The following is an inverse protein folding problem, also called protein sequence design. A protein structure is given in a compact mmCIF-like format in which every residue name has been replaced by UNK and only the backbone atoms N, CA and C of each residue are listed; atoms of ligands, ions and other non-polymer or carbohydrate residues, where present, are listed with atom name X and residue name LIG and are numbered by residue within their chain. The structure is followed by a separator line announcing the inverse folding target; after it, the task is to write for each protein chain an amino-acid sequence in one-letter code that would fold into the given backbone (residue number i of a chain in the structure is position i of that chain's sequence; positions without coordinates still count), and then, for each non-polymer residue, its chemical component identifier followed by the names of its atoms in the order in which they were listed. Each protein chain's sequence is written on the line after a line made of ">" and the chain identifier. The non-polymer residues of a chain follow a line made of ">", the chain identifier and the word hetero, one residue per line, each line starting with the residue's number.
data_IF_450233238535
#
_entry.id   IF_450233238535
#
_cell.length_a   1.000
_cell.length_b   1.000
_cell.length_c   1.000
_cell.angle_alpha   90.00
_cell.angle_beta   90.00
_cell.angle_gamma   90.00
#
_symmetry.space_group_name_H-M   'P 1'
#
loop_
_entity.id
_entity.type
_entity.pdbx_description
1 polymer ?
#
# COMPACT_ATOMS: atom_id res chain seq x y z
N UNK A 1 27.59 12.63 27.84
CA UNK A 1 26.35 12.51 28.49
C UNK A 1 25.12 12.36 27.36
N UNK A 2 25.30 13.17 26.36
CA UNK A 2 23.68 12.95 25.54
C UNK A 2 23.90 11.62 24.84
N UNK A 3 24.96 11.18 24.15
CA UNK A 3 25.55 9.87 23.33
C UNK A 3 24.94 8.76 24.40
N UNK A 4 24.80 8.54 25.38
CA UNK A 4 24.67 7.35 26.63
C UNK A 4 23.42 7.39 26.99
N UNK A 5 22.47 8.45 27.51
CA UNK A 5 21.62 8.50 26.82
C UNK A 5 20.62 8.08 25.88
N UNK A 6 20.94 8.57 24.86
CA UNK A 6 20.31 8.17 23.38
C UNK A 6 20.46 6.53 23.50
N UNK A 7 21.66 6.14 24.00
CA UNK A 7 22.07 4.37 24.13
C UNK A 7 21.36 3.81 24.88
N UNK A 8 21.25 4.23 26.43
CA UNK A 8 20.07 3.58 27.31
C UNK A 8 18.27 3.75 26.95
N UNK A 9 18.08 4.66 26.25
CA UNK A 9 16.62 5.30 25.20
C UNK A 9 17.00 3.59 24.68
N UNK A 10 17.52 3.60 23.61
CA UNK A 10 17.65 2.38 22.31
C UNK A 10 17.47 1.18 22.79
N UNK A 11 18.56 1.25 23.82
CA UNK A 11 18.62 -0.54 24.57
C UNK A 11 16.91 -0.62 25.28
N UNK A 12 16.62 0.09 26.33
CA UNK A 12 15.19 0.51 27.09
C UNK A 12 14.43 0.02 25.69
N UNK A 13 14.20 0.94 24.64
CA UNK A 13 13.15 0.26 23.25
C UNK A 13 12.94 -1.21 22.56
N UNK A 14 14.82 -1.28 22.43
CA UNK A 14 14.88 -2.57 22.04
C UNK A 14 14.57 -3.85 23.30
N UNK A 15 14.83 -3.67 24.75
CA UNK A 15 13.99 -4.87 25.47
C UNK A 15 12.94 -4.68 25.55
N UNK A 16 11.64 -3.62 25.23
CA UNK A 16 10.28 -3.68 25.24
C UNK A 16 9.93 -4.60 25.14
N UNK A 17 8.60 -5.04 25.34
CA UNK A 17 7.82 -6.30 24.56
C UNK A 17 7.52 -5.93 22.99
N UNK A 18 7.51 -4.68 22.58
CA UNK A 18 7.29 -4.31 21.31
C UNK A 18 8.15 -4.21 20.66
N UNK A 19 9.67 -3.53 21.03
CA UNK A 19 10.82 -4.18 20.22
C UNK A 19 11.22 -5.35 20.03
N UNK A 20 10.79 -6.48 20.77
CA UNK A 20 11.38 -7.81 21.01
C UNK A 20 10.32 -8.18 19.54
N UNK A 21 9.21 -7.80 19.55
CA UNK A 21 8.35 -7.89 18.66
C UNK A 21 8.77 -7.66 17.01
N UNK A 22 9.20 -6.41 17.14
CA UNK A 22 10.02 -5.95 16.39
C UNK A 22 10.90 -6.44 15.37
N UNK A 23 11.95 -6.96 16.31
CA UNK A 23 13.10 -7.63 16.24
C UNK A 23 12.68 -9.08 15.69
N UNK A 24 11.99 -9.72 16.05
CA UNK A 24 11.66 -11.02 15.53
C UNK A 24 10.47 -10.93 14.15
N UNK A 25 9.88 -9.81 14.13
CA UNK A 25 9.40 -9.47 12.91
C UNK A 25 9.92 -9.38 11.50
N UNK A 26 11.58 -8.25 11.63
CA UNK A 26 12.42 -7.63 11.17
C UNK A 26 13.24 -9.41 10.92
N UNK A 27 13.57 -10.37 11.79
CA UNK A 27 14.69 -11.55 11.60
C UNK A 27 13.53 -12.34 10.33
N UNK A 28 12.21 -11.95 10.75
CA UNK A 28 11.36 -13.44 9.90
C UNK A 28 11.24 -12.70 8.73
N UNK A 29 10.79 -11.20 8.32
CA UNK A 29 11.22 -10.30 6.80
C UNK A 29 12.58 -10.96 6.07
N UNK A 30 13.77 -10.77 7.02
CA UNK A 30 15.19 -10.93 6.31
C UNK A 30 14.79 -12.45 6.06
N UNK A 31 14.81 -13.18 6.82
CA UNK A 31 14.59 -15.11 6.60
C UNK A 31 13.89 -15.00 5.07
N UNK A 32 12.31 -14.23 4.97
CA UNK A 32 11.59 -14.39 3.89
C UNK A 32 11.79 -13.75 2.74
N UNK A 33 13.12 -13.04 2.50
CA UNK A 33 13.69 -12.00 1.82
C UNK A 33 14.09 -12.93 0.52
N UNK A 34 14.25 -13.97 0.37
CA UNK A 34 13.71 -14.92 -0.69
C UNK A 34 12.61 -15.40 -1.44
N UNK A 35 11.77 -15.84 -0.80
CA UNK A 35 10.41 -15.73 -0.61
C UNK A 35 9.67 -14.13 -1.47
N UNK A 36 10.22 -13.21 -0.94
CA UNK A 36 9.63 -11.89 -1.53
C UNK A 36 10.21 -11.90 -2.98
N UNK A 37 11.29 -11.83 -2.79
CA UNK A 37 12.30 -11.76 -4.07
C UNK A 37 11.42 -12.82 -5.17
N UNK A 38 11.35 -14.10 -4.95
CA UNK A 38 10.78 -14.91 -6.05
C UNK A 38 9.11 -14.54 -6.44
N UNK A 39 8.54 -14.44 -5.57
CA UNK A 39 7.02 -13.62 -5.91
C UNK A 39 7.26 -12.13 -6.58
N UNK A 40 7.99 -11.26 -6.64
CA UNK A 40 8.21 -10.48 -7.05
C UNK A 40 8.62 -10.74 -8.50
N UNK A 41 9.75 -11.42 -9.04
CA UNK A 41 10.36 -11.85 -10.27
C UNK A 41 9.00 -12.87 -10.73
N UNK A 42 8.14 -14.00 -10.17
CA UNK A 42 7.06 -14.16 -10.56
C UNK A 42 5.87 -13.60 -11.03
N UNK A 43 5.23 -12.36 -10.20
CA UNK A 43 4.83 -11.59 -10.86
C UNK A 43 4.67 -10.66 -11.87
N UNK A 44 6.59 -10.25 -12.16
CA UNK A 44 6.69 -9.52 -12.75
C UNK A 44 7.07 -10.44 -14.23
N UNK A 45 7.15 -11.95 -14.27
CA UNK A 45 7.26 -12.40 -15.40
C UNK A 45 6.39 -13.08 -16.29
N UNK A 46 5.02 -12.89 -15.03
CA UNK A 46 3.77 -13.54 -15.02
C UNK A 46 2.93 -12.34 -15.88
N UNK A 47 3.15 -11.07 -15.79
CA UNK A 47 2.54 -9.59 -16.11
C UNK A 47 3.34 -9.20 -17.17
N UNK A 48 4.63 -9.39 -17.66
CA UNK A 48 5.04 -8.46 -18.58
C UNK A 48 4.72 -8.85 -20.05
N UNK A 49 4.41 -10.38 -20.52
CA UNK A 49 3.52 -10.60 -21.57
C UNK A 49 2.17 -9.51 -21.87
N UNK A 50 1.32 -9.68 -20.81
CA UNK A 50 -0.10 -9.13 -20.42
C UNK A 50 0.21 -7.48 -20.89
N UNK A 51 1.25 -6.86 -20.47
CA UNK A 51 1.32 -5.62 -20.71
C UNK A 51 1.22 -4.83 -22.14
N UNK A 52 1.72 -5.54 -22.71
CA UNK A 52 1.48 -4.88 -24.27
C UNK A 52 0.01 -4.79 -24.35
N UNK A 53 -1.18 -5.52 -24.01
CA UNK A 53 -2.02 -5.79 -24.10
C UNK A 53 -3.42 -4.69 -22.98
N UNK A 54 -2.28 -4.42 -21.95
CA UNK A 54 -2.75 -3.71 -21.10
C UNK A 54 -2.78 -2.05 -21.71
N UNK A 55 -1.51 -1.82 -22.04
CA UNK A 55 -1.25 -0.85 -22.87
C UNK A 55 -2.57 -0.13 -23.50
N UNK A 56 -2.47 -1.13 -25.11
CA UNK A 56 -3.19 -0.51 -26.28
C UNK A 56 -4.77 -0.75 -25.64
N UNK A 57 -5.15 -1.07 -24.54
CA UNK A 57 -6.46 -1.11 -24.08
C UNK A 57 -6.61 0.59 -23.49
N UNK A 58 -5.78 0.70 -22.49
CA UNK A 58 -5.31 1.86 -22.06
C UNK A 58 -5.49 3.27 -22.94
N UNK A 59 -4.63 2.96 -24.33
CA UNK A 59 -4.89 4.20 -24.81
C UNK A 59 -6.07 4.10 -26.03
N UNK A 60 -7.00 3.77 -25.86
CA UNK A 60 -8.04 3.05 -26.73
C UNK A 60 -8.86 4.88 -26.76
N UNK A 61 -9.14 5.29 -28.15
CA UNK A 61 -9.75 6.54 -27.94
C UNK A 61 -10.80 6.38 -26.86
N UNK A 62 -11.69 5.28 -27.17
CA UNK A 62 -12.87 5.77 -26.10
C UNK A 62 -12.71 5.86 -24.70
N UNK A 63 -11.60 5.67 -24.18
CA UNK A 63 -11.22 6.32 -22.85
C UNK A 63 -10.18 7.23 -22.84
N UNK A 64 -9.50 7.98 -23.65
CA UNK A 64 -9.02 9.37 -23.56
C UNK A 64 -9.50 10.32 -23.51
N UNK A 65 -9.45 11.12 -22.67
CA UNK A 65 -9.87 13.04 -22.51
C UNK A 65 -10.30 13.44 -24.13
N UNK A 66 -11.54 13.89 -24.18
CA UNK A 66 -11.58 14.24 -25.33
C UNK A 66 -10.59 15.53 -25.88
N UNK A 67 -10.24 15.53 -26.58
CA UNK A 67 -8.70 15.96 -27.58
C UNK A 67 -7.53 16.40 -27.02
N UNK A 68 -7.06 14.98 -26.53
CA UNK A 68 -6.01 14.74 -26.39
C UNK A 68 -5.58 13.15 -27.07
N UNK A 69 -4.10 13.96 -27.60
CA UNK A 69 -3.47 12.69 -28.45
C UNK A 69 -2.14 12.07 -27.50
N UNK A 70 -2.26 11.03 -27.70
CA UNK A 70 -1.02 9.96 -27.19
C UNK A 70 0.24 10.29 -28.24
N UNK A 71 1.28 10.74 -27.98
CA UNK A 71 2.88 10.48 -28.38
C UNK A 71 3.42 9.62 -27.71
N UNK A 72 4.50 8.79 -28.44
CA UNK A 72 5.44 8.36 -28.53
C UNK A 72 7.02 8.84 -28.93
N UNK A 73 7.48 9.22 -27.92
CA UNK A 73 8.73 9.71 -28.47
C UNK A 73 9.71 8.99 -28.98
N UNK A 74 9.94 8.09 -27.87
CA UNK A 74 10.98 7.06 -28.55
C UNK A 74 10.84 5.62 -28.01
N UNK A 75 11.08 4.78 -28.91
CA UNK A 75 10.46 2.68 -29.32
C UNK A 75 11.30 2.72 -27.21
N UNK A 76 12.24 3.37 -26.98
CA UNK A 76 12.25 2.28 -25.58
C UNK A 76 11.75 2.92 -24.47
N UNK A 77 10.59 3.62 -25.01
CA UNK A 77 9.89 4.17 -23.93
C UNK A 77 8.62 3.25 -23.56
N UNK A 78 7.98 2.50 -24.42
CA UNK A 78 7.41 1.65 -24.45
C UNK A 78 7.53 0.23 -23.33
N UNK A 79 8.55 0.12 -24.16
CA UNK A 79 9.58 -1.02 -23.04
C UNK A 79 9.82 -0.78 -21.78
N UNK A 80 10.07 0.34 -21.61
CA UNK A 80 10.57 1.03 -19.60
C UNK A 80 8.89 1.19 -19.41
N UNK A 81 8.01 1.46 -19.95
CA UNK A 81 6.56 1.44 -19.38
C UNK A 81 6.01 0.28 -19.49
N UNK A 82 6.13 -0.98 -19.90
CA UNK A 82 5.72 -2.60 -19.79
C UNK A 82 6.60 -3.13 -18.53
N UNK A 83 8.21 -2.82 -18.06
CA UNK A 83 8.73 -3.10 -17.12
C UNK A 83 7.87 -2.55 -16.14
N UNK A 84 7.45 -0.56 -15.97
CA UNK A 84 7.00 -0.32 -14.69
C UNK A 84 5.84 -1.00 -14.18
N UNK A 85 4.73 -1.34 -15.23
CA UNK A 85 4.02 -1.73 -15.09
C UNK A 85 4.01 -3.48 -14.52
N UNK A 86 5.06 -4.00 -14.83
CA UNK A 86 5.09 -5.66 -14.62
C UNK A 86 5.40 -5.83 -13.57
N UNK A 87 6.42 -4.41 -12.99
CA UNK A 87 6.97 -4.20 -11.68
C UNK A 87 5.99 -3.89 -10.43
N UNK A 88 4.98 -2.97 -11.15
CA UNK A 88 3.92 -2.73 -10.35
C UNK A 88 3.29 -3.79 -9.84
N UNK A 89 2.86 -4.67 -10.67
CA UNK A 89 2.28 -5.75 -9.97
C UNK A 89 2.91 -6.73 -9.50
N UNK A 90 3.93 -7.20 -9.33
CA UNK A 90 5.15 -8.01 -8.99
C UNK A 90 5.20 -7.10 -7.23
N UNK A 91 5.57 -5.95 -7.17
CA UNK A 91 5.34 -4.89 -5.64
C UNK A 91 4.15 -5.37 -5.15
N UNK A 92 2.97 -5.12 -6.03
CA UNK A 92 1.58 -5.77 -5.40
C UNK A 92 1.36 -6.68 -4.56
N UNK A 93 2.19 -7.84 -5.21
CA UNK A 93 2.15 -9.29 -4.90
C UNK A 93 2.68 -9.37 -3.52
N UNK A 94 3.82 -9.14 -3.48
CA UNK A 94 4.94 -8.80 -2.57
C UNK A 94 4.40 -8.03 -1.05
N UNK A 95 3.10 -7.05 -1.37
CA UNK A 95 2.71 -6.62 -0.19
C UNK A 95 1.63 -6.92 0.33
N UNK A 96 1.14 -7.86 -0.58
CA UNK A 96 -0.15 -8.71 -0.41
C UNK A 96 0.63 -9.95 0.87
N UNK A 97 1.65 -10.59 0.20
CA UNK A 97 2.19 -11.57 1.21
C UNK A 97 2.67 -11.03 2.51
N UNK A 98 3.34 -10.13 2.65
CA UNK A 98 3.61 -9.13 3.77
C UNK A 98 2.71 -8.86 4.54
N UNK A 99 1.69 -8.65 3.95
CA UNK A 99 0.33 -8.41 5.05
C UNK A 99 -0.46 -9.76 5.53
N UNK A 100 -0.56 -11.12 4.50
CA UNK A 100 -0.62 -11.86 5.03
C UNK A 100 0.41 -12.98 6.12
N UNK A 101 1.78 -12.01 6.45
CA UNK A 101 2.71 -12.52 7.30
C UNK A 101 2.34 -11.46 8.69
N UNK A 102 2.28 -10.31 8.21
CA UNK A 102 1.71 -9.94 9.16
C UNK A 102 0.39 -10.62 9.87
N UNK A 103 -0.48 -10.93 9.63
CA UNK A 103 -1.65 -11.35 10.29
C UNK A 103 -1.03 -12.79 10.58
N UNK A 104 -0.31 -13.44 10.39
CA UNK A 104 0.05 -14.95 10.66
C UNK A 104 0.69 -14.90 11.93
N UNK A 105 1.30 -13.44 11.68
CA UNK A 105 2.33 -13.10 13.27
C UNK A 105 1.05 -12.01 14.51
N UNK A 106 0.04 -11.59 14.04
CA UNK A 106 -0.68 -10.83 14.71
C UNK A 106 -1.77 -12.32 15.67
N UNK A 107 -2.28 -12.72 14.67
CA UNK A 107 -2.63 -13.88 15.04
C UNK A 107 -2.44 -14.94 16.11
N UNK A 108 -1.12 -15.26 16.11
CA UNK A 108 -0.02 -16.32 16.76
C UNK A 108 0.27 -15.49 18.31
N UNK A 109 0.36 -14.29 17.86
CA UNK A 109 0.30 -13.67 19.61
C UNK A 109 -1.19 -13.22 20.53
N UNK A 110 -2.12 -13.27 19.49
CA UNK A 110 -3.88 -13.37 19.92
C UNK A 110 -3.77 -14.62 21.35
N UNK A 111 -3.69 -15.83 20.27
CA UNK A 111 -3.73 -17.31 20.56
C UNK A 111 -2.48 -17.88 22.05
N UNK A 112 -1.31 -17.07 21.88
CA UNK A 112 -0.44 -17.38 22.78
C UNK A 112 -0.72 -16.53 24.00
N UNK A 113 -1.01 -15.51 23.95
CA UNK A 113 -1.60 -14.37 24.88
C UNK A 113 -3.17 -14.92 25.65
N UNK A 114 -4.25 -15.57 24.99
CA UNK A 114 -5.05 -16.13 25.39
C UNK A 114 -5.30 -17.27 25.66
N UNK A 115 -4.21 -18.13 26.10
CA UNK A 115 -3.73 -19.38 26.40
C UNK A 115 -3.22 -19.20 27.87
N UNK A 116 -2.00 -18.19 28.05
CA UNK A 116 -1.15 -18.29 29.17
C UNK A 116 -2.67 -17.44 30.59
N UNK A 117 -4.04 -17.09 29.88
CA UNK A 117 -5.11 -17.18 30.41
C UNK A 117 -6.10 -17.87 31.03
N UNK A 118 -5.71 -19.14 30.08
CA UNK A 118 -6.99 -20.38 30.38
C UNK A 118 -6.13 -21.44 30.41
N UNK A 119 -5.04 -22.19 31.52
CA UNK A 119 -4.59 -23.92 31.14
C UNK A 119 -5.43 -24.80 30.32
N UNK A 120 -5.93 -24.56 29.18
CA UNK A 120 -7.06 -25.50 28.81
C UNK A 120 -6.10 -25.72 26.92
N UNK A 121 -5.24 -26.99 26.81
CA UNK A 121 -4.72 -26.78 25.72
C UNK A 121 -5.52 -27.58 24.95
N UNK A 122 -6.00 -26.03 23.91
CA UNK A 122 -6.31 -27.14 22.43
C UNK A 122 -5.92 -25.68 21.26
N UNK A 123 -4.90 -26.04 20.49
CA UNK A 123 -4.21 -24.73 19.37
C UNK A 123 -5.58 -24.54 18.86
N UNK A 124 -6.50 -23.15 18.61
CA UNK A 124 -7.19 -23.09 17.42
C UNK A 124 -6.36 -22.89 16.19
N UNK A 125 -6.71 -23.71 15.43
CA UNK A 125 -5.78 -23.67 13.90
C UNK A 125 -6.24 -22.45 13.21
N UNK A 126 -4.97 -21.72 12.85
CA UNK A 126 -4.98 -20.40 12.07
C UNK A 126 -5.42 -19.96 11.18
N UNK A 127 -6.48 -21.03 10.42
CA UNK A 127 -6.91 -21.26 9.31
C UNK A 127 -7.81 -20.23 8.54
N UNK A 128 -8.85 -19.83 9.21
CA UNK A 128 -10.49 -19.56 9.13
C UNK A 128 -9.62 -17.76 9.13
N UNK A 129 -9.26 -17.41 10.36
CA UNK A 129 -8.77 -16.19 10.53
C UNK A 129 -8.19 -16.13 10.05
N UNK A 130 -7.30 -16.24 9.11
CA UNK A 130 -6.18 -15.97 8.16
C UNK A 130 -6.26 -15.91 6.64
N UNK A 131 -7.42 -17.01 6.33
CA UNK A 131 -8.21 -16.87 5.34
C UNK A 131 -8.70 -15.96 5.34
N UNK A 132 -9.82 -15.09 6.38
CA UNK A 132 -10.60 -13.99 6.35
C UNK A 132 -9.20 -12.99 5.82
N UNK A 133 -8.27 -12.92 6.57
CA UNK A 133 -7.59 -11.45 6.79
C UNK A 133 -7.20 -11.70 5.21
N UNK A 134 -6.79 -12.73 4.49
CA UNK A 134 -6.24 -12.70 3.07
C UNK A 134 -7.11 -12.13 2.46
N UNK A 135 -8.42 -12.75 2.60
CA UNK A 135 -9.77 -12.33 1.70
C UNK A 135 -9.83 -10.57 1.75
N UNK A 136 -9.68 -9.99 2.87
CA UNK A 136 -9.93 -8.74 3.35
C UNK A 136 -9.02 -7.93 2.52
N UNK A 137 -7.43 -8.33 2.52
CA UNK A 137 -6.70 -7.87 1.85
C UNK A 137 -7.06 -8.15 0.25
N UNK A 138 -7.54 -8.79 -0.36
CA UNK A 138 -7.59 -8.73 -1.66
C UNK A 138 -8.91 -8.06 -1.79
N UNK A 139 -9.83 -8.14 -0.96
CA UNK A 139 -11.17 -6.80 -1.16
C UNK A 139 -10.61 -5.20 -0.99
N UNK A 140 -10.02 -5.21 0.05
CA UNK A 140 -9.26 -4.13 -0.11
C UNK A 140 -8.25 -3.65 -0.94
N UNK A 141 -8.05 -4.61 -1.77
CA UNK A 141 -6.77 -3.97 -2.95
C UNK A 141 -7.42 -3.73 -4.09
N UNK A 142 -8.59 -4.37 -4.25
CA UNK A 142 -10.32 -4.68 -5.36
C UNK A 142 -10.34 -3.02 -5.11
N UNK A 143 -10.86 -2.89 -3.94
CA UNK A 143 -11.78 -1.29 -3.74
C UNK A 143 -10.82 0.05 -3.80
N UNK A 144 -9.75 -0.47 -3.52
CA UNK A 144 -8.43 0.85 -3.67
C UNK A 144 -8.01 1.22 -5.22
N UNK A 145 -8.28 -0.09 -6.19
CA UNK A 145 -7.87 -0.27 -7.32
C UNK A 145 -9.40 0.36 -7.95
N UNK A 146 -10.32 0.21 -7.54
CA UNK A 146 -11.70 1.10 -8.11
C UNK A 146 -12.17 2.41 -7.82
N UNK A 147 -11.56 2.63 -6.58
CA UNK A 147 -11.47 4.23 -6.34
C UNK A 147 -10.55 4.32 -7.25
N UNK A 148 -9.18 4.63 -7.68
CA UNK A 148 -8.23 5.05 -8.43
C UNK A 148 -9.32 4.99 -9.43
N UNK A 149 -9.51 3.87 -10.25
CA UNK A 149 -10.25 3.52 -11.58
C UNK A 149 -11.48 4.42 -11.64
N UNK A 150 -11.96 4.36 -10.86
CA UNK A 150 -13.66 5.35 -10.99
C UNK A 150 -13.60 6.80 -10.48
N UNK A 151 -12.49 7.38 -9.44
CA UNK A 151 -12.57 8.42 -8.92
C UNK A 151 -11.49 9.32 -8.62
N UNK A 152 -10.33 8.72 -8.77
CA UNK A 152 -8.93 9.23 -9.27
C UNK A 152 -9.01 10.06 -10.12
N UNK A 153 -8.92 8.98 -11.07
CA UNK A 153 -7.81 8.94 -12.87
C UNK A 153 -8.90 9.43 -13.43
N UNK A 154 -10.67 9.56 -13.39
CA UNK A 154 -10.99 10.78 -13.97
C UNK A 154 -11.32 11.91 -13.60
N UNK A 155 -11.09 12.26 -12.40
CA UNK A 155 -11.22 13.62 -11.92
C UNK A 155 -9.82 14.01 -12.09
N UNK A 156 -8.64 13.77 -12.08
CA UNK A 156 -7.42 13.91 -11.99
C UNK A 156 -7.45 14.22 -13.72
N UNK A 157 -7.36 13.86 -14.80
CA UNK A 157 -7.57 13.41 -15.86
C UNK A 157 -8.29 14.80 -16.24
N UNK A 158 -9.31 15.06 -16.17
CA UNK A 158 -10.43 16.14 -16.36
C UNK A 158 -9.71 17.00 -15.76
N UNK A 159 -9.15 17.57 -14.78
CA UNK A 159 -8.66 18.81 -14.01
C UNK A 159 -7.41 18.77 -15.04
N UNK A 160 -6.48 18.15 -15.23
CA UNK A 160 -5.57 18.16 -15.28
C UNK A 160 -5.29 18.98 -17.45
N UNK A 161 -6.66 18.36 -17.75
CA UNK A 161 -6.99 18.39 -19.67
C UNK A 161 -7.66 20.20 -19.55
N UNK A 162 -8.56 20.63 -18.82
CA UNK A 162 -9.39 21.67 -18.49
C UNK A 162 -8.08 22.76 -18.17
N UNK A 163 -7.72 22.44 -17.39
CA UNK A 163 -6.57 24.19 -16.97
C UNK A 163 -5.32 23.87 -18.14
N UNK A 164 -4.83 23.04 -18.73
CA UNK A 164 -4.14 23.16 -20.02
C UNK A 164 -5.09 23.72 -21.19
N UNK A 165 -6.12 23.58 -21.52
CA UNK A 165 -7.10 23.82 -22.86
C UNK A 165 -7.75 25.89 -22.28
N UNK A 166 -8.04 25.77 -20.88
CA UNK A 166 -8.19 27.41 -20.81
C UNK A 166 -7.39 27.88 -20.69
N UNK A 167 -5.75 27.41 -20.89
CA UNK A 167 -4.76 28.27 -21.11
C UNK A 167 -4.62 28.26 -22.72
N UNK A 168 -5.69 27.86 -23.48
CA UNK A 168 -5.05 27.66 -24.64
C UNK A 168 -4.17 26.74 -25.61
N UNK A 169 -3.80 25.77 -24.57
CA UNK A 169 -2.56 24.87 -25.14
C UNK A 169 -3.68 23.72 -25.65
N UNK A 170 -2.33 23.06 -26.85
CA UNK A 170 -2.85 21.67 -27.26
C UNK A 170 -2.36 20.65 -26.53
N UNK A 171 -3.98 19.59 -26.10
CA UNK A 171 -3.21 18.34 -25.00
C UNK A 171 -2.39 17.29 -25.68
N UNK A 172 -0.80 17.71 -25.58
CA UNK A 172 -0.04 16.20 -26.28
C UNK A 172 0.10 15.18 -25.10
N UNK A 173 -0.05 14.31 -24.79
CA UNK A 173 0.55 13.46 -23.75
C UNK A 173 1.55 12.35 -24.19
N UNK A 174 2.55 12.53 -23.47
CA UNK A 174 3.48 11.38 -23.72
C UNK A 174 3.07 9.93 -23.15
N UNK A 175 3.07 9.04 -23.82
CA UNK A 175 2.30 7.74 -23.62
C UNK A 175 2.88 7.23 -21.92
N UNK A 176 4.24 7.41 -21.47
CA UNK A 176 4.96 7.23 -20.91
C UNK A 176 4.49 7.52 -19.07
N UNK A 177 3.75 9.10 -19.55
CA UNK A 177 3.30 10.37 -18.77
C UNK A 177 2.04 9.70 -18.50
N UNK A 178 1.33 9.46 -19.05
CA UNK A 178 -0.09 8.88 -18.84
C UNK A 178 -0.30 7.78 -18.44
N UNK A 179 0.24 6.54 -18.99
CA UNK A 179 0.26 4.84 -18.73
C UNK A 179 1.10 4.93 -17.34
N UNK A 180 2.16 5.92 -16.82
CA UNK A 180 2.87 5.69 -16.19
C UNK A 180 2.20 6.19 -15.11
N UNK A 181 1.52 7.88 -14.98
CA UNK A 181 0.39 8.22 -13.82
C UNK A 181 -0.78 7.09 -13.61
N UNK A 182 -1.22 6.24 -14.42
CA UNK A 182 -2.68 5.59 -14.42
C UNK A 182 -2.20 4.33 -13.43
N UNK A 183 -0.61 3.93 -14.12
CA UNK A 183 -0.64 2.73 -12.94
C UNK A 183 0.31 3.09 -11.57
N UNK A 184 0.87 3.99 -11.68
CA UNK A 184 1.19 5.04 -10.10
C UNK A 184 -0.33 5.10 -9.15
N UNK A 185 -1.44 6.01 -10.01
CA UNK A 185 -1.97 6.13 -9.13
C UNK A 185 -3.11 4.62 -8.43
N UNK A 186 -3.03 3.90 -9.64
CA UNK A 186 -3.67 2.66 -9.17
C UNK A 186 -3.11 1.77 -7.97
N UNK A 187 -1.61 1.72 -8.08
CA UNK A 187 -0.88 0.81 -7.15
C UNK A 187 -0.84 1.46 -5.98
N UNK A 188 -0.89 2.71 -5.76
CA UNK A 188 -0.89 3.70 -5.02
C UNK A 188 -2.12 3.52 -4.00
N UNK A 189 -2.82 3.57 -4.75
CA UNK A 189 -4.29 3.74 -3.90
C UNK A 189 -4.63 2.08 -3.72
N UNK A 190 -4.41 0.73 -4.60
CA UNK A 190 -4.52 -0.54 -3.99
C UNK A 190 -3.80 -0.63 -2.60
N UNK A 191 -2.25 -0.14 -2.72
CA UNK A 191 -1.48 -0.29 -1.64
C UNK A 191 -1.85 0.23 -0.02
N UNK A 192 -2.50 1.56 -0.91
CA UNK A 192 -2.79 2.60 0.75
C UNK A 192 -4.02 2.27 1.24
N UNK A 193 -4.74 1.62 0.87
CA UNK A 193 -5.86 0.61 1.07
C UNK A 193 -5.58 -0.13 1.81
N UNK A 194 -4.39 -0.76 1.93
CA UNK A 194 -4.09 -1.90 2.61
C UNK A 194 -4.34 -1.31 4.24
N UNK A 195 -3.90 -0.05 4.54
CA UNK A 195 -3.78 0.68 6.02
C UNK A 195 -4.76 0.68 6.90
N UNK A 196 -6.12 0.25 6.71
CA UNK A 196 -6.65 -0.19 7.73
C UNK A 196 -6.43 -1.72 8.69
N UNK A 197 -6.23 -2.37 7.20
CA UNK A 197 -5.77 -3.98 7.55
C UNK A 197 -4.75 -4.26 8.41
N UNK A 198 -3.54 -3.36 8.14
CA UNK A 198 -2.40 -3.03 8.76
C UNK A 198 -2.45 -2.85 10.06
N UNK A 199 -3.21 -1.66 10.15
CA UNK A 199 -3.10 -0.96 11.63
C UNK A 199 -4.25 -1.83 12.12
N UNK A 200 -5.32 -2.61 12.33
CA UNK A 200 -5.81 -2.91 12.87
C UNK A 200 -5.07 -4.67 13.26
N UNK A 201 -4.21 -5.62 12.75
CA UNK A 201 -3.51 -6.42 12.87
C UNK A 201 -2.04 -5.97 13.76
N UNK A 202 -1.55 -4.90 13.07
CA UNK A 202 -0.46 -4.49 14.55
C UNK A 202 -0.74 -4.55 15.94
N UNK A 203 -2.29 -3.70 15.93
CA UNK A 203 -3.04 -3.44 17.22
C UNK A 203 -3.14 -4.89 17.99
N UNK A 204 -3.34 -5.55 16.87
CA UNK A 204 -4.08 -6.76 17.65
C UNK A 204 -3.21 -7.95 17.61
N UNK A 205 -1.92 -7.95 17.45
CA UNK A 205 -0.59 -8.53 17.65
C UNK A 205 -0.27 -7.86 19.27
N UNK A 206 -0.53 -6.78 19.61
CA UNK A 206 -0.23 -6.23 20.65
C UNK A 206 1.17 -6.04 21.01
N UNK A 207 2.08 -5.54 19.44
CA UNK A 207 2.87 -4.99 19.26
C UNK A 207 3.06 -3.72 19.50
N UNK A 208 2.17 -2.68 19.43
CA UNK A 208 2.08 -1.70 19.77
C UNK A 208 0.66 -0.73 19.77
N UNK A 209 0.63 -0.73 21.74
CA UNK A 209 -0.51 -0.12 21.82
C UNK A 209 -1.09 0.69 21.15
N UNK A 210 -2.80 0.93 21.61
CA UNK A 210 -3.11 1.96 20.93
C UNK A 210 -2.83 3.22 21.15
N UNK A 211 -2.49 3.76 22.13
CA UNK A 211 -1.80 5.34 22.51
C UNK A 211 -0.83 5.56 21.85
N UNK A 212 -0.17 4.29 21.96
CA UNK A 212 1.27 4.58 20.73
C UNK A 212 1.00 5.12 19.54
N UNK A 213 0.11 4.32 18.88
CA UNK A 213 -0.71 4.02 17.48
C UNK A 213 -1.23 5.63 17.24
N UNK A 214 -1.97 6.02 18.20
CA UNK A 214 -2.20 7.46 18.16
C UNK A 214 -1.25 8.92 18.40
N UNK A 215 -0.45 8.36 18.77
CA UNK A 215 0.54 9.18 19.47
C UNK A 215 1.35 9.36 17.92
N UNK A 216 1.47 7.86 17.03
CA UNK A 216 2.43 8.71 16.05
C UNK A 216 1.44 8.60 14.66
N UNK A 217 0.30 9.68 14.85
CA UNK A 217 -0.45 9.91 13.78
C UNK A 217 0.26 10.79 13.15
N UNK A 218 1.00 11.69 13.56
CA UNK A 218 1.88 12.63 12.65
C UNK A 218 2.79 12.06 11.84
N UNK A 219 3.08 11.07 12.11
CA UNK A 219 4.62 10.48 11.44
C UNK A 219 3.38 9.79 10.35
N UNK A 220 2.75 9.19 10.78
CA UNK A 220 1.63 8.39 9.68
C UNK A 220 0.77 9.15 8.56
N UNK A 221 0.20 10.62 9.25
CA UNK A 221 0.23 10.92 8.10
C UNK A 221 0.87 11.52 7.37
N UNK A 222 2.33 12.26 7.62
CA UNK A 222 3.10 12.70 6.70
C UNK A 222 3.54 11.62 5.74
N UNK A 223 4.19 10.23 6.47
CA UNK A 223 3.98 8.93 5.98
C UNK A 223 2.76 9.11 3.94
N UNK A 224 1.79 9.25 4.64
CA UNK A 224 0.73 9.25 3.59
C UNK A 224 1.12 10.32 2.28
N UNK A 225 1.52 11.28 3.18
CA UNK A 225 1.75 12.89 1.81
C UNK A 225 2.68 12.43 1.43
N UNK A 226 3.94 11.28 2.15
CA UNK A 226 4.92 11.46 1.19
C UNK A 226 4.81 10.59 0.14
N UNK A 227 3.89 9.12 0.71
CA UNK A 227 3.52 7.93 -0.36
C UNK A 227 2.97 8.85 -1.80
N UNK A 228 2.20 9.77 -0.81
CA UNK A 228 1.33 10.46 -2.43
C UNK A 228 2.12 11.56 -3.38
N UNK A 229 2.88 12.16 -2.84
CA UNK A 229 3.80 12.65 -3.63
C UNK A 229 4.83 12.03 -4.73
N UNK A 230 5.16 10.92 -3.86
CA UNK A 230 5.87 9.98 -5.28
C UNK A 230 5.27 9.13 -6.00
N UNK A 231 4.28 9.18 -5.86
CA UNK A 231 2.99 8.28 -6.87
C UNK A 231 1.81 9.13 -7.84
N UNK A 232 2.08 10.58 -7.10
CA UNK A 232 1.32 11.42 -8.30
C UNK A 232 1.91 12.48 -8.36
N UNK A 233 1.56 12.99 -9.61
CA UNK A 233 2.55 14.35 -10.31
C UNK A 233 2.37 15.23 -9.48
N UNK A 234 3.63 15.94 -9.83
CA UNK A 234 3.92 17.38 -8.55
C UNK A 234 2.67 18.06 -8.98
N UNK A 235 1.69 18.06 -8.42
CA UNK A 235 0.59 18.95 -8.11
C UNK A 235 -0.23 18.71 -6.86
N UNK A 236 -0.74 20.00 -5.92
CA UNK A 236 -1.39 19.66 -5.07
C UNK A 236 -2.24 19.14 -4.60
N UNK A 237 -3.37 19.13 -5.75
CA UNK A 237 -5.22 18.02 -5.78
C UNK A 237 -4.70 16.47 -6.07
N UNK A 238 -3.61 16.31 -6.58
CA UNK A 238 -3.30 14.76 -6.99
C UNK A 238 -2.95 14.44 -5.53
N UNK A 239 -2.18 15.10 -4.86
CA UNK A 239 -1.15 14.54 -3.69
C UNK A 239 -2.16 14.58 -2.60
N UNK A 240 -3.18 15.75 -2.83
CA UNK A 240 -4.15 15.30 -1.55
C UNK A 240 -5.12 14.07 -1.33
N UNK A 241 -6.18 14.37 -2.86
CA UNK A 241 -6.62 13.11 -3.34
C UNK A 241 -5.75 11.64 -2.68
N UNK A 242 -4.95 11.23 -2.93
CA UNK A 242 -4.07 9.82 -3.05
C UNK A 242 -4.14 10.27 -0.93
N UNK A 243 -3.56 10.89 -0.50
CA UNK A 243 -3.38 11.18 0.79
C UNK A 243 -4.42 10.55 1.86
N UNK A 244 -5.43 11.55 1.44
CA UNK A 244 -6.75 11.98 3.03
C UNK A 244 -7.34 10.78 2.57
N UNK A 245 -7.36 9.46 1.35
CA UNK A 245 -8.54 8.08 1.59
C UNK A 245 -7.25 7.53 2.80
N UNK A 246 -6.16 7.44 2.84
CA UNK A 246 -5.52 6.72 3.26
C UNK A 246 -5.34 7.25 4.65
N UNK A 247 -5.16 8.12 5.50
CA UNK A 247 -5.11 8.90 6.73
C UNK A 247 -7.07 8.22 6.81
N UNK A 248 -8.03 8.46 6.10
CA UNK A 248 -9.60 8.14 6.93
C UNK A 248 -9.24 7.14 7.25
N UNK A 249 -8.85 6.19 6.24
CA UNK A 249 -9.33 4.48 6.55
C UNK A 249 -8.14 4.37 7.73
N UNK A 250 -6.93 4.90 7.64
CA UNK A 250 -5.71 4.80 9.14
C UNK A 250 -7.04 5.10 10.62
N UNK A 251 -7.61 5.92 10.44
CA UNK A 251 -8.14 6.45 11.54
C UNK A 251 -9.16 6.10 11.84
N UNK A 252 -10.32 5.67 11.01
CA UNK A 252 -11.17 4.63 10.95
C UNK A 252 -10.91 3.30 11.43
N UNK A 253 -9.54 2.52 11.17
CA UNK A 253 -9.19 1.37 11.85
C UNK A 253 -9.29 1.45 13.72
N UNK A 254 -8.14 2.92 13.81
CA UNK A 254 -8.57 3.28 15.34
C UNK A 254 -9.63 3.43 15.90
N UNK A 255 -10.47 4.06 15.37
CA UNK A 255 -12.02 3.96 16.21
C UNK A 255 -12.72 2.88 15.68
N UNK A 256 -12.29 1.67 15.14
CA UNK A 256 -12.97 0.49 15.10
C UNK A 256 -12.30 -0.44 16.37
N UNK A 257 -11.38 -0.26 16.54
CA UNK A 257 -10.61 -0.81 17.82
C UNK A 257 -11.09 -0.30 18.62
N UNK A 258 -11.17 1.16 19.16
CA UNK A 258 -11.98 1.90 20.23
C UNK A 258 -13.11 1.12 20.60
N UNK A 259 -13.91 0.85 20.18
CA UNK A 259 -15.27 0.47 20.34
C UNK A 259 -15.33 -1.61 20.50
N UNK A 260 -14.03 -2.14 20.29
CA UNK A 260 -14.40 -3.76 20.31
C UNK A 260 -13.28 -3.60 21.41
N UNK A 261 -12.44 -3.07 22.06
CA UNK A 261 -11.75 -2.96 23.36
C UNK A 261 -12.57 -1.99 24.29
N UNK A 262 -13.45 -2.52 25.47
CA UNK A 262 -13.54 -2.07 26.58
C UNK A 262 -12.63 -1.20 27.94
#
# INVERSE_FOLDING_TARGET
>A
MVQQSIQATVEQLAQSSGGQILASMRTTIQASLKYYVGLFLLGFVVAFPMTSAFIAWLVDDARLPEGVEIIVISPVEFLFLQLRIAGSVGLVLVVLMVVIQVAKYGLRHEAVKSRLSELEVNLPQPGPRLMLAALTSVLLLVIGALYAWYGLIPLLLDYLTTDAQQAGLTTEWRLSNYAGFIVNLLSASALGFQAPLITTLILRSGAVSRQQMAGSRRIIWFSAFVVGAFMSPPDPLSLFLVAIPIIVLFEAALLIDRFRTP
#
